data_IF_014838737079
#
_entry.id   IF_014838737079
#
_cell.length_a   1.000
_cell.length_b   1.000
_cell.length_c   1.000
_cell.angle_alpha   90.00
_cell.angle_beta   90.00
_cell.angle_gamma   90.00
#
_symmetry.space_group_name_H-M   'P 1'
#
loop_
_entity.id
_entity.type
_entity.pdbx_description
1 polymer ?
#
# COMPACT_ATOMS: atom_id res chain seq x y z
N UNK A 1 -81.89 8.64 1.25
CA UNK A 1 -80.88 8.06 2.62
C UNK A 1 -79.84 7.72 1.43
N UNK A 2 -79.43 8.84 1.21
CA UNK A 2 -77.59 8.65 -0.26
C UNK A 2 -76.74 8.21 0.85
N UNK A 3 -75.68 7.45 0.87
CA UNK A 3 -74.69 7.24 1.55
C UNK A 3 -73.38 7.56 0.34
N UNK A 4 -73.04 8.42 1.39
CA UNK A 4 -71.69 9.11 0.64
C UNK A 4 -70.58 8.12 1.01
N UNK A 5 -69.52 7.30 -0.11
CA UNK A 5 -68.87 6.89 0.55
C UNK A 5 -67.49 7.71 0.23
N UNK A 6 -66.77 8.25 1.23
CA UNK A 6 -65.23 8.68 1.00
C UNK A 6 -64.29 8.01 0.88
N UNK A 7 -63.86 7.94 -0.50
CA UNK A 7 -62.46 6.70 -0.72
C UNK A 7 -61.37 8.04 -0.29
N UNK A 8 -60.72 7.48 0.79
CA UNK A 8 -59.96 8.49 1.26
C UNK A 8 -58.33 7.77 0.68
N UNK A 9 -57.96 8.48 -0.28
CA UNK A 9 -56.72 7.87 -1.22
C UNK A 9 -55.70 8.54 -0.24
N UNK A 10 -54.87 7.70 0.58
CA UNK A 10 -53.62 8.11 0.87
C UNK A 10 -52.38 7.77 0.11
N UNK A 11 -52.36 8.92 -0.41
CA UNK A 11 -50.76 9.15 -1.49
C UNK A 11 -49.76 8.66 -0.57
N UNK A 12 -49.20 7.93 -0.48
CA UNK A 12 -47.64 7.36 0.62
C UNK A 12 -46.79 7.89 -0.95
N UNK A 13 -46.72 9.38 -0.50
CA UNK A 13 -45.34 10.00 -1.35
C UNK A 13 -44.08 8.99 -0.30
N UNK A 14 -43.99 7.96 -1.46
CA UNK A 14 -42.41 7.76 -1.48
C UNK A 14 -41.45 8.45 -1.78
N UNK A 15 -40.68 9.44 -0.69
CA UNK A 15 -39.58 9.54 -0.84
C UNK A 15 -38.20 9.14 -0.70
N UNK A 16 -38.22 8.92 -2.51
CA UNK A 16 -37.02 8.03 -2.96
C UNK A 16 -36.07 9.32 -2.83
N UNK A 17 -35.82 9.15 -1.37
CA UNK A 17 -34.36 9.98 -1.01
C UNK A 17 -33.39 9.26 -1.94
N UNK A 18 -33.01 9.83 -2.85
CA UNK A 18 -31.89 9.16 -4.20
C UNK A 18 -30.61 9.94 -3.44
N UNK A 19 -30.09 9.87 -2.61
CA UNK A 19 -28.74 10.01 -1.89
C UNK A 19 -27.97 8.87 -2.83
N UNK A 20 -27.65 8.41 -4.06
CA UNK A 20 -26.87 7.49 -4.16
C UNK A 20 -25.47 8.21 -3.74
N UNK A 21 -24.69 7.70 -3.02
CA UNK A 21 -23.22 8.15 -2.88
C UNK A 21 -22.37 8.10 -4.60
N UNK A 22 -22.16 9.00 -4.96
CA UNK A 22 -21.78 9.25 -6.55
C UNK A 22 -20.93 8.80 -6.75
N UNK A 23 -19.75 8.11 -5.81
CA UNK A 23 -18.74 6.99 -6.04
C UNK A 23 -18.83 5.73 -6.07
N UNK A 24 -19.84 5.52 -5.85
CA UNK A 24 -20.57 3.88 -6.12
C UNK A 24 -21.34 3.97 -7.43
N UNK A 25 -21.44 4.77 -8.29
CA UNK A 25 -21.42 4.58 -9.93
C UNK A 25 -20.65 3.58 -10.16
N UNK A 26 -20.59 2.60 -11.40
CA UNK A 26 -20.00 2.25 -12.19
C UNK A 26 -19.16 3.11 -13.17
N UNK A 27 -17.91 3.21 -12.75
CA UNK A 27 -17.01 4.30 -13.66
C UNK A 27 -16.73 3.70 -14.84
N UNK A 28 -16.53 2.13 -15.00
CA UNK A 28 -17.07 1.42 -16.45
C UNK A 28 -18.23 1.85 -17.71
N UNK A 29 -18.72 2.51 -17.04
CA UNK A 29 -19.97 3.43 -17.82
C UNK A 29 -19.68 4.46 -18.82
N UNK A 30 -19.87 3.94 -19.94
CA UNK A 30 -19.06 4.57 -21.35
C UNK A 30 -20.37 5.87 -21.41
N UNK A 31 -21.88 6.13 -20.69
CA UNK A 31 -22.32 6.71 -20.81
C UNK A 31 -22.23 8.23 -19.36
N UNK A 32 -21.27 7.56 -19.01
CA UNK A 32 -20.71 9.03 -18.14
C UNK A 32 -19.89 9.90 -18.35
N UNK A 33 -19.59 10.90 -18.34
CA UNK A 33 -18.60 12.11 -18.86
C UNK A 33 -17.32 11.31 -18.61
N UNK A 34 -16.49 11.88 -19.42
CA UNK A 34 -14.99 11.12 -19.39
C UNK A 34 -14.99 9.77 -19.71
N UNK A 35 -15.79 9.27 -20.62
CA UNK A 35 -15.95 7.69 -20.97
C UNK A 35 -15.84 6.62 -19.73
N UNK A 36 -16.19 6.94 -18.47
CA UNK A 36 -16.28 6.06 -17.31
C UNK A 36 -15.02 5.78 -16.31
N UNK A 37 -13.84 7.42 -16.15
CA UNK A 37 -13.00 7.83 -15.44
C UNK A 37 -14.29 8.08 -13.92
N UNK A 38 -13.31 7.47 -13.37
CA UNK A 38 -13.53 7.62 -11.62
C UNK A 38 -13.78 9.11 -11.36
N UNK A 39 -15.07 8.53 -10.53
CA UNK A 39 -15.82 10.33 -9.84
C UNK A 39 -14.45 10.80 -8.78
N UNK A 40 -13.26 10.98 -9.15
CA UNK A 40 -12.23 11.80 -8.48
C UNK A 40 -12.93 13.47 -7.63
N UNK A 41 -13.16 14.01 -8.41
CA UNK A 41 -14.07 15.35 -8.16
C UNK A 41 -15.18 15.27 -7.24
N UNK A 42 -15.66 14.56 -6.68
CA UNK A 42 -16.64 14.46 -5.91
C UNK A 42 -16.25 13.50 -4.51
N UNK A 43 -14.84 12.85 -4.90
CA UNK A 43 -14.18 12.06 -3.73
C UNK A 43 -14.03 12.92 -2.29
N UNK A 44 -14.67 12.41 -1.28
CA UNK A 44 -14.18 12.95 -0.08
C UNK A 44 -14.34 11.58 1.28
N UNK A 45 -13.64 11.82 2.20
CA UNK A 45 -13.67 10.67 3.42
C UNK A 45 -14.55 10.06 4.02
N UNK A 46 -15.80 10.78 3.83
CA UNK A 46 -17.44 9.86 4.44
C UNK A 46 -17.49 9.31 3.47
N UNK A 47 -17.76 10.01 2.17
CA UNK A 47 -18.32 9.27 0.85
C UNK A 47 -17.51 8.01 1.01
N UNK A 48 -16.02 8.22 0.54
CA UNK A 48 -15.26 6.64 0.11
C UNK A 48 -15.76 5.60 1.81
N UNK A 49 -15.84 5.81 2.77
CA UNK A 49 -15.99 4.99 4.10
C UNK A 49 -17.56 4.48 3.40
N UNK A 50 -18.56 5.80 3.25
CA UNK A 50 -19.90 5.16 3.21
C UNK A 50 -19.89 3.77 2.25
N UNK A 51 -19.12 4.45 1.20
CA UNK A 51 -19.44 3.55 -0.29
C UNK A 51 -18.34 2.00 -0.12
N UNK A 52 -16.92 2.07 0.90
CA UNK A 52 -16.45 0.66 1.51
C UNK A 52 -17.43 0.26 2.11
N UNK A 53 -18.30 0.64 3.20
CA UNK A 53 -19.09 -0.24 3.94
C UNK A 53 -19.70 -1.02 3.20
N UNK A 54 -20.76 -0.09 2.09
CA UNK A 54 -22.02 -0.64 1.66
C UNK A 54 -21.22 -1.39 0.75
N UNK A 55 -20.70 -1.35 -0.13
CA UNK A 55 -19.78 -2.39 -1.24
C UNK A 55 -18.88 -3.49 -0.68
N UNK A 56 -18.71 -3.45 0.79
CA UNK A 56 -18.58 -5.41 1.89
C UNK A 56 -20.23 -5.59 1.66
N UNK A 57 -21.19 -4.95 2.22
CA UNK A 57 -22.53 -5.84 2.34
C UNK A 57 -22.96 -6.39 1.18
N UNK A 58 -22.55 -5.59 0.00
CA UNK A 58 -23.71 -5.93 -1.22
C UNK A 58 -22.58 -7.10 -1.56
N UNK A 59 -21.14 -7.44 -1.43
CA UNK A 59 -20.82 -8.38 -1.63
C UNK A 59 -20.60 -9.61 -0.90
N UNK A 60 -20.80 -9.51 0.73
CA UNK A 60 -21.44 -10.73 1.39
C UNK A 60 -22.86 -10.98 0.99
N UNK A 61 -23.70 -10.21 0.52
CA UNK A 61 -24.91 -10.59 -0.11
C UNK A 61 -25.27 -11.47 -1.34
N UNK A 62 -24.11 -11.65 -2.02
CA UNK A 62 -23.64 -12.08 -3.26
C UNK A 62 -22.97 -13.09 -3.18
N UNK A 63 -21.95 -13.26 -2.08
CA UNK A 63 -21.11 -14.33 -1.66
C UNK A 63 -22.20 -15.44 -0.74
N UNK A 64 -23.03 -14.85 0.09
CA UNK A 64 -24.29 -15.65 0.58
C UNK A 64 -25.83 -16.52 -0.44
N UNK A 65 -25.91 -15.55 -1.34
CA UNK A 65 -26.43 -16.37 -2.71
C UNK A 65 -25.72 -17.87 -3.28
N UNK A 66 -24.64 -17.16 -3.24
CA UNK A 66 -23.70 -18.15 -4.42
C UNK A 66 -23.73 -19.47 -2.80
N UNK A 67 -23.19 -19.12 -1.92
CA UNK A 67 -23.28 -20.16 -0.53
C UNK A 67 -24.30 -21.23 -0.22
N UNK A 68 -25.52 -20.34 -0.94
CA UNK A 68 -26.81 -21.13 -0.58
C UNK A 68 -27.08 -21.64 -1.65
N UNK A 69 -27.13 -21.79 -2.64
CA UNK A 69 -27.52 -21.93 -4.29
C UNK A 69 -27.86 -23.18 -4.07
N UNK A 70 -29.30 -23.82 -4.01
CA UNK A 70 -30.00 -25.38 -4.25
C UNK A 70 -29.08 -26.42 -5.41
N UNK A 71 -28.73 -25.50 -6.52
CA UNK A 71 -28.19 -26.32 -7.52
C UNK A 71 -26.65 -26.78 -7.30
N UNK A 72 -26.51 -28.04 -7.63
CA UNK A 72 -25.15 -28.61 -7.49
C UNK A 72 -24.04 -27.62 -8.50
N UNK A 73 -22.92 -27.64 -7.69
CA UNK A 73 -21.48 -26.64 -7.65
C UNK A 73 -21.22 -27.08 -9.70
N UNK A 74 -21.31 -25.81 -10.07
CA UNK A 74 -20.48 -25.91 -11.09
C UNK A 74 -19.37 -24.71 -11.13
N UNK A 75 -18.56 -24.49 -12.20
CA UNK A 75 -17.65 -23.39 -12.49
C UNK A 75 -18.82 -21.79 -12.98
N UNK A 76 -19.43 -22.15 -13.49
CA UNK A 76 -20.27 -21.18 -13.83
C UNK A 76 -21.48 -20.64 -12.82
N UNK A 77 -22.25 -21.72 -11.74
CA UNK A 77 -22.78 -20.85 -10.88
C UNK A 77 -21.88 -20.86 -9.59
N UNK A 78 -20.86 -21.20 -9.59
CA UNK A 78 -19.98 -20.89 -7.85
C UNK A 78 -18.91 -19.97 -8.82
N UNK A 79 -17.49 -20.47 -8.89
CA UNK A 79 -16.46 -19.75 -9.40
C UNK A 79 -16.42 -18.25 -10.35
N UNK A 80 -17.58 -18.41 -11.31
CA UNK A 80 -17.72 -17.20 -12.30
C UNK A 80 -18.24 -15.96 -11.70
N UNK A 81 -19.82 -16.52 -10.84
CA UNK A 81 -20.48 -15.94 -9.88
C UNK A 81 -19.67 -15.20 -9.03
N UNK A 82 -18.59 -15.58 -8.12
CA UNK A 82 -17.96 -15.42 -7.00
C UNK A 82 -17.26 -14.13 -7.83
N UNK A 83 -16.37 -14.58 -9.24
CA UNK A 83 -15.48 -13.69 -9.89
C UNK A 83 -16.33 -12.28 -10.21
N UNK A 84 -18.14 -12.38 -10.12
CA UNK A 84 -18.29 -10.96 -10.77
C UNK A 84 -18.92 -10.44 -9.47
N UNK A 85 -18.77 -11.13 -8.55
CA UNK A 85 -19.23 -10.81 -7.01
C UNK A 85 -18.30 -9.64 -6.44
N UNK A 86 -18.60 -8.75 -6.02
CA UNK A 86 -17.55 -7.70 -5.05
C UNK A 86 -17.17 -6.56 -6.24
N UNK A 87 -17.51 -6.31 -7.23
CA UNK A 87 -17.47 -5.53 -8.42
C UNK A 87 -17.26 -4.05 -8.19
N UNK A 88 -18.56 -3.77 -6.98
CA UNK A 88 -18.86 -2.24 -6.42
C UNK A 88 -18.00 -2.07 -5.74
N UNK A 89 -17.59 -2.75 -4.81
CA UNK A 89 -16.47 -2.80 -3.95
C UNK A 89 -15.19 -2.74 -4.41
N UNK A 90 -14.47 -3.22 -5.72
CA UNK A 90 -13.84 -2.81 -6.02
C UNK A 90 -13.32 -2.03 -7.25
N UNK A 91 -14.64 -1.38 -7.02
CA UNK A 91 -14.50 -0.06 -8.11
C UNK A 91 -14.29 1.31 -6.67
N UNK A 92 -14.86 0.79 -6.00
CA UNK A 92 -14.88 2.22 -4.46
C UNK A 92 -12.92 1.41 -4.10
N UNK A 93 -12.40 0.97 -4.26
CA UNK A 93 -11.30 0.75 -3.51
C UNK A 93 -10.01 1.63 -4.25
N UNK A 94 -10.17 2.08 -5.14
CA UNK A 94 -9.28 3.11 -6.33
C UNK A 94 -8.95 4.33 -5.44
N UNK A 95 -10.39 5.03 -4.79
CA UNK A 95 -10.57 5.94 -3.89
C UNK A 95 -10.42 5.66 -2.75
N UNK A 96 -10.37 4.90 -2.16
CA UNK A 96 -9.68 4.35 -0.86
C UNK A 96 -8.28 4.61 -0.76
N UNK A 97 -7.84 4.41 -2.09
CA UNK A 97 -6.43 3.87 -1.97
C UNK A 97 -5.75 5.27 -2.65
N UNK A 98 -6.52 6.09 -3.03
CA UNK A 98 -5.47 7.81 -3.63
C UNK A 98 -5.60 8.44 -2.00
N UNK A 99 -6.92 8.43 -1.58
CA UNK A 99 -7.20 8.76 0.04
C UNK A 99 -6.09 8.75 0.99
N UNK A 100 -5.54 7.32 0.82
CA UNK A 100 -4.75 6.85 1.88
C UNK A 100 -3.19 7.14 1.73
N UNK A 101 -2.72 7.04 0.22
CA UNK A 101 -1.25 7.40 -0.13
C UNK A 101 -1.11 8.40 -1.22
N UNK A 102 -1.65 9.26 -1.24
CA UNK A 102 -1.62 10.64 -1.85
C UNK A 102 -2.52 11.68 -1.46
N UNK A 103 -3.04 11.56 -0.56
CA UNK A 103 -4.19 12.55 0.02
C UNK A 103 -5.25 12.03 1.23
N UNK A 104 -3.71 11.60 1.90
CA UNK A 104 -4.00 11.29 3.58
C UNK A 104 -4.30 12.50 4.20
N UNK A 105 -5.06 12.38 5.21
CA UNK A 105 -5.38 13.43 6.59
C UNK A 105 -5.56 12.90 7.68
N UNK A 106 -5.98 13.79 8.64
CA UNK A 106 -6.37 13.33 9.93
C UNK A 106 -7.70 12.80 9.92
N UNK A 107 -8.65 13.08 9.22
CA UNK A 107 -10.00 12.67 9.48
C UNK A 107 -9.82 11.51 8.39
N UNK A 108 -8.79 11.00 7.46
CA UNK A 108 -8.83 10.08 6.56
C UNK A 108 -8.03 8.96 7.53
N UNK A 109 -6.96 9.07 8.46
CA UNK A 109 -6.25 8.29 8.95
C UNK A 109 -7.17 7.72 9.68
N UNK A 110 -8.31 8.08 10.90
CA UNK A 110 -9.06 7.40 11.36
C UNK A 110 -9.91 6.66 10.89
N UNK A 111 -10.68 7.18 9.82
CA UNK A 111 -11.33 6.09 8.94
C UNK A 111 -10.33 5.06 9.04
N UNK A 112 -9.40 5.02 8.13
CA UNK A 112 -8.82 3.97 7.93
C UNK A 112 -8.75 2.81 9.11
N UNK A 113 -8.18 3.29 10.46
CA UNK A 113 -8.50 2.77 11.75
C UNK A 113 -9.54 1.68 11.67
N UNK A 114 -10.72 2.72 11.63
CA UNK A 114 -12.41 1.92 11.84
C UNK A 114 -12.19 1.25 10.50
N UNK A 115 -12.14 1.06 9.66
CA UNK A 115 -12.15 0.26 8.30
C UNK A 115 -11.46 -1.17 8.54
N UNK A 116 -9.85 -1.00 8.57
CA UNK A 116 -9.06 -2.07 9.08
C UNK A 116 -9.57 -3.28 9.70
N UNK A 117 -10.42 -3.39 10.30
CA UNK A 117 -10.44 -4.38 11.55
C UNK A 117 -11.93 -5.31 10.31
N UNK A 118 -13.10 -3.87 9.58
CA UNK A 118 -14.05 -4.22 8.81
C UNK A 118 -13.59 -4.98 7.55
N UNK A 119 -12.54 -4.74 7.12
CA UNK A 119 -12.00 -5.20 5.99
C UNK A 119 -11.46 -6.52 6.12
N UNK A 120 -10.91 -6.97 7.13
CA UNK A 120 -10.30 -8.26 8.04
C UNK A 120 -11.64 -8.97 7.94
N UNK A 121 -12.99 -8.45 8.75
CA UNK A 121 -13.63 -9.70 8.78
C UNK A 121 -14.71 -9.79 7.65
N UNK A 122 -14.85 -8.55 6.63
CA UNK A 122 -14.92 -8.90 5.43
C UNK A 122 -14.47 -9.92 4.66
N UNK A 123 -12.63 -10.28 4.57
CA UNK A 123 -12.16 -11.30 3.65
C UNK A 123 -12.18 -12.59 4.72
N UNK A 124 -12.22 -12.43 6.12
CA UNK A 124 -12.53 -13.74 6.73
C UNK A 124 -13.89 -14.27 7.05
N UNK A 125 -15.04 -13.73 6.54
CA UNK A 125 -16.07 -14.36 6.35
C UNK A 125 -16.37 -14.45 4.98
N UNK A 126 -15.40 -14.24 4.23
CA UNK A 126 -15.45 -15.46 2.25
C UNK A 126 -14.52 -16.60 2.92
N UNK A 127 -13.39 -15.78 3.32
CA UNK A 127 -12.41 -17.25 3.04
C UNK A 127 -12.38 -18.78 4.10
N UNK A 128 -13.61 -18.08 5.29
CA UNK A 128 -13.70 -19.17 6.21
C UNK A 128 -15.14 -19.98 5.94
N UNK A 129 -16.13 -19.11 4.63
CA UNK A 129 -17.83 -19.45 4.78
C UNK A 129 -17.69 -21.06 4.14
N UNK A 130 -18.40 -21.91 5.26
CA UNK A 130 -18.13 -23.50 4.71
C UNK A 130 -18.89 -23.81 3.44
N UNK A 131 -19.99 -23.20 3.16
CA UNK A 131 -20.66 -23.51 2.42
C UNK A 131 -20.35 -23.13 0.85
N UNK A 132 -19.52 -22.02 1.44
CA UNK A 132 -18.82 -21.69 0.09
C UNK A 132 -17.36 -22.53 -0.51
N UNK A 133 -17.12 -22.64 0.56
CA UNK A 133 -15.97 -23.37 0.16
C UNK A 133 -16.21 -25.06 0.01
N UNK A 134 -17.66 -25.36 0.75
CA UNK A 134 -17.99 -26.95 0.05
C UNK A 134 -18.02 -27.03 -1.71
N UNK A 135 -18.69 -25.95 -2.49
CA UNK A 135 -18.96 -25.82 -3.30
C UNK A 135 -17.70 -25.74 -4.09
N UNK A 136 -16.54 -24.49 -3.97
CA UNK A 136 -15.65 -24.34 -4.47
C UNK A 136 -14.53 -26.37 -4.63
N UNK A 137 -14.82 -26.82 -3.22
CA UNK A 137 -14.39 -28.24 -3.24
C UNK A 137 -14.93 -29.37 -4.29
N UNK A 138 -16.27 -29.16 -4.06
CA UNK A 138 -16.47 -30.48 -4.65
C UNK A 138 -16.28 -29.93 -6.34
N UNK A 139 -16.01 -28.55 -7.16
CA UNK A 139 -15.64 -28.13 -8.67
C UNK A 139 -14.74 -29.18 -8.44
N UNK A 140 -13.21 -28.23 -7.37
CA UNK A 140 -11.96 -28.75 -7.62
C UNK A 140 -11.90 -30.32 -7.72
N UNK A 141 -12.68 -31.10 -6.44
CA UNK A 141 -12.34 -32.94 -7.20
C UNK A 141 -12.96 -33.44 -8.10
N UNK A 142 -13.70 -32.76 -8.60
CA UNK A 142 -14.61 -32.89 -9.97
C UNK A 142 -13.61 -33.06 -11.27
N UNK A 143 -13.19 -31.99 -11.32
CA UNK A 143 -12.19 -31.29 -12.22
C UNK A 143 -10.94 -32.17 -12.09
N UNK A 144 -10.78 -33.02 -11.39
CA UNK A 144 -9.79 -33.76 -11.64
C UNK A 144 -10.05 -35.53 -12.42
N UNK A 145 -11.42 -35.42 -13.04
CA UNK A 145 -11.61 -36.53 -13.40
C UNK A 145 -12.38 -35.67 -14.77
N UNK A 146 -12.77 -34.48 -14.85
CA UNK A 146 -13.18 -34.31 -16.30
C UNK A 146 -12.50 -32.49 -16.14
N UNK A 147 -11.87 -32.09 -16.48
CA UNK A 147 -11.02 -31.34 -16.60
C UNK A 147 -11.63 -30.01 -17.37
N UNK A 148 -11.63 -29.12 -16.51
CA UNK A 148 -12.54 -27.85 -17.63
C UNK A 148 -11.44 -26.99 -18.14
N UNK A 149 -11.55 -26.50 -18.86
CA UNK A 149 -10.27 -25.75 -19.84
C UNK A 149 -9.32 -24.92 -18.83
N UNK A 150 -8.50 -24.61 -20.17
CA UNK A 150 -6.78 -24.58 -19.17
C UNK A 150 -7.09 -22.84 -18.14
N UNK A 151 -8.07 -22.16 -18.65
CA UNK A 151 -8.02 -21.04 -17.69
C UNK A 151 -8.49 -20.96 -16.86
N UNK A 152 -9.85 -21.99 -16.92
CA UNK A 152 -11.18 -21.79 -15.57
C UNK A 152 -10.15 -23.15 -14.92
N UNK A 153 -9.38 -23.86 -15.47
CA UNK A 153 -9.18 -24.52 -14.04
C UNK A 153 -7.84 -24.19 -13.23
N UNK A 154 -6.89 -23.47 -14.10
CA UNK A 154 -6.43 -21.83 -13.46
C UNK A 154 -6.78 -21.36 -12.17
N UNK A 155 -7.83 -20.78 -12.77
CA UNK A 155 -8.61 -19.78 -12.07
C UNK A 155 -9.36 -21.08 -10.44
N UNK A 156 -9.79 -21.93 -10.88
CA UNK A 156 -10.37 -22.96 -9.84
C UNK A 156 -9.02 -23.25 -9.09
N UNK A 157 -8.15 -23.56 -9.21
CA UNK A 157 -7.07 -24.03 -8.93
C UNK A 157 -6.24 -23.14 -7.69
N UNK A 158 -5.94 -21.67 -7.89
CA UNK A 158 -6.16 -20.64 -7.29
C UNK A 158 -6.82 -20.32 -6.21
N UNK A 159 -8.41 -20.37 -6.52
CA UNK A 159 -9.55 -20.20 -5.93
C UNK A 159 -9.59 -21.27 -4.71
N UNK A 160 -8.85 -22.30 -5.04
CA UNK A 160 -9.35 -23.75 -3.78
C UNK A 160 -8.00 -23.39 -3.20
N UNK A 161 -6.92 -22.89 -3.83
CA UNK A 161 -5.41 -22.93 -3.04
C UNK A 161 -5.72 -21.54 -1.72
N UNK A 162 -6.19 -20.27 -2.34
CA UNK A 162 -6.49 -19.09 -1.46
C UNK A 162 -7.06 -19.73 -0.31
N UNK A 163 -8.45 -20.29 -0.78
CA UNK A 163 -9.59 -20.67 0.48
C UNK A 163 -8.38 -21.61 1.50
N UNK A 164 -7.84 -22.66 1.20
CA UNK A 164 -6.78 -23.15 1.87
C UNK A 164 -5.82 -22.39 2.50
N UNK A 165 -5.46 -21.54 2.03
CA UNK A 165 -3.94 -20.90 2.94
C UNK A 165 -4.47 -19.33 3.78
N UNK A 166 -5.95 -19.56 3.86
CA UNK A 166 -6.50 -18.52 4.74
C UNK A 166 -7.31 -19.31 5.71
N UNK A 167 -7.28 -20.61 5.79
CA UNK A 167 -8.04 -20.85 7.01
C UNK A 167 -9.28 -21.65 6.84
N UNK A 168 -10.03 -22.12 5.56
CA UNK A 168 -11.40 -22.94 5.04
C UNK A 168 -10.98 -23.82 5.54
N UNK A 169 -9.42 -24.64 5.82
CA UNK A 169 -9.60 -26.00 5.85
C UNK A 169 -9.72 -26.13 7.65
N UNK A 170 -9.74 -24.84 8.56
CA UNK A 170 -9.20 -24.96 9.85
C UNK A 170 -10.45 -25.32 10.74
N UNK A 171 -10.62 -26.10 12.00
CA UNK A 171 -11.47 -26.38 12.87
C UNK A 171 -12.25 -24.57 12.95
N UNK A 172 -13.75 -25.19 13.94
CA UNK A 172 -14.02 -23.71 14.13
C UNK A 172 -13.05 -23.09 15.38
N UNK A 173 -12.62 -23.78 16.43
CA UNK A 173 -11.28 -22.62 17.38
C UNK A 173 -10.19 -22.17 16.80
N UNK A 174 -9.68 -23.20 15.85
CA UNK A 174 -8.84 -22.74 15.20
C UNK A 174 -9.53 -21.44 14.45
N UNK A 175 -10.42 -21.75 13.33
CA UNK A 175 -10.89 -20.08 12.45
C UNK A 175 -10.99 -19.09 13.30
N UNK A 176 -11.93 -19.35 14.81
CA UNK A 176 -11.88 -17.82 14.84
C UNK A 176 -10.53 -17.55 15.64
N UNK A 177 -9.59 -18.55 16.09
CA UNK A 177 -8.62 -17.54 16.78
C UNK A 177 -7.39 -16.92 15.29
N UNK A 178 -8.02 -17.61 14.08
CA UNK A 178 -7.29 -17.05 13.01
C UNK A 178 -7.78 -15.67 12.45
N UNK A 179 -9.08 -15.28 12.79
CA UNK A 179 -9.64 -14.39 12.59
C UNK A 179 -9.46 -13.10 13.33
N UNK A 180 -9.20 -13.74 14.81
CA UNK A 180 -8.63 -12.65 16.03
C UNK A 180 -7.70 -12.12 15.37
N UNK A 181 -6.20 -13.11 15.18
CA UNK A 181 -5.13 -12.54 14.48
C UNK A 181 -5.08 -11.66 13.28
N UNK A 182 -5.84 -11.62 12.41
CA UNK A 182 -6.05 -11.09 10.86
C UNK A 182 -6.37 -9.68 11.77
N UNK A 183 -7.12 -9.77 12.76
CA UNK A 183 -7.78 -7.94 12.89
C UNK A 183 -7.02 -7.42 13.97
N UNK A 184 -5.88 -8.17 14.88
CA UNK A 184 -5.26 -7.86 15.50
C UNK A 184 -3.67 -7.25 14.57
N UNK A 185 -3.67 -7.88 13.52
CA UNK A 185 -2.34 -7.71 12.56
C UNK A 185 -2.88 -6.56 11.52
N UNK A 186 -4.01 -6.17 11.04
CA UNK A 186 -4.92 -5.31 10.15
C UNK A 186 -5.00 -3.95 10.84
N UNK A 187 -5.28 -3.86 12.31
CA UNK A 187 -4.50 -3.33 13.43
C UNK A 187 -2.85 -2.39 13.81
N UNK A 188 -2.07 -3.50 13.73
CA UNK A 188 -0.84 -3.42 14.10
C UNK A 188 -0.27 -2.68 12.60
N UNK A 189 -0.46 -3.11 11.66
CA UNK A 189 -0.07 -2.54 10.27
C UNK A 189 -0.12 -1.55 10.10
N UNK A 190 -1.35 -0.83 10.33
CA UNK A 190 -2.02 0.48 10.22
C UNK A 190 -1.55 1.48 11.32
N UNK A 191 -1.04 1.24 12.43
CA UNK A 191 -0.70 1.86 13.57
C UNK A 191 0.88 2.13 12.86
N UNK A 192 1.50 0.65 12.88
CA UNK A 192 2.69 1.06 12.01
C UNK A 192 3.12 2.35 11.00
N UNK A 193 2.41 1.79 10.18
CA UNK A 193 2.13 3.05 8.83
C UNK A 193 2.21 4.24 9.34
N UNK A 194 1.10 4.48 10.27
CA UNK A 194 0.85 6.29 10.98
C UNK A 194 2.08 6.44 11.85
N UNK A 195 2.54 5.58 12.57
CA UNK A 195 4.11 6.10 13.49
C UNK A 195 5.01 6.34 12.36
N UNK A 196 5.53 5.86 11.22
CA UNK A 196 6.21 6.45 10.61
C UNK A 196 5.82 7.25 9.65
N UNK A 197 4.80 7.82 8.90
CA UNK A 197 4.48 8.85 8.84
C UNK A 197 4.14 10.36 9.66
N UNK A 198 3.93 9.90 10.84
CA UNK A 198 4.29 10.94 12.55
C UNK A 198 5.68 11.65 11.83
N UNK A 199 6.51 10.51 11.78
CA UNK A 199 7.94 11.27 11.59
C UNK A 199 8.53 11.81 10.40
N UNK A 200 7.74 11.22 9.42
CA UNK A 200 7.46 12.20 7.64
C UNK A 200 6.83 13.63 7.95
N UNK A 201 6.04 13.46 8.64
CA UNK A 201 5.05 15.14 8.86
C UNK A 201 5.88 15.81 9.90
N UNK A 202 6.69 15.21 10.80
CA UNK A 202 6.93 16.21 12.40
C UNK A 202 8.21 16.36 12.18
N UNK A 203 9.04 15.61 11.16
CA UNK A 203 10.44 15.70 11.91
C UNK A 203 11.10 16.98 10.58
N UNK A 204 11.48 17.95 10.82
CA UNK A 204 11.97 19.07 9.98
C UNK A 204 12.90 19.80 9.94
N UNK A 205 14.19 19.61 9.68
CA UNK A 205 15.45 20.22 9.49
C UNK A 205 15.18 21.64 8.99
N UNK A 206 15.54 22.70 9.82
CA UNK A 206 15.39 24.41 9.46
C UNK A 206 17.16 24.40 9.48
N UNK A 207 16.99 25.04 8.51
CA UNK A 207 18.54 25.63 7.89
C UNK A 207 18.18 27.48 7.86
N UNK A 208 19.69 27.86 8.08
CA UNK A 208 20.00 29.36 7.40
C UNK A 208 20.74 29.26 6.73
N UNK A 209 20.32 30.98 5.84
CA UNK A 209 20.90 31.03 4.60
C UNK A 209 22.31 30.32 3.97
N UNK A 210 23.34 30.89 5.27
CA UNK A 210 24.89 30.49 5.16
C UNK A 210 24.94 28.82 5.12
N UNK A 211 23.79 28.10 5.42
CA UNK A 211 23.49 26.52 5.30
C UNK A 211 23.47 25.82 3.99
N UNK A 212 22.54 26.81 2.76
CA UNK A 212 22.32 26.45 1.67
C UNK A 212 23.64 25.65 0.68
N UNK A 213 24.79 26.24 0.83
CA UNK A 213 26.08 26.07 0.09
C UNK A 213 26.28 24.17 -0.73
N UNK A 214 26.00 24.78 -1.98
CA UNK A 214 26.04 23.07 -2.96
C UNK A 214 24.23 23.06 -3.39
N UNK A 215 23.57 23.41 -3.01
CA UNK A 215 21.75 23.51 -3.33
C UNK A 215 21.77 24.13 -4.66
N UNK A 216 20.92 23.43 -5.18
CA UNK A 216 20.78 24.25 -6.63
C UNK A 216 19.26 24.94 -6.20
N UNK A 217 19.64 26.29 -7.08
CA UNK A 217 18.41 27.38 -6.70
C UNK A 217 16.81 26.53 -6.71
N UNK A 218 16.62 25.96 -7.59
CA UNK A 218 15.14 25.13 -7.16
C UNK A 218 15.05 24.82 -6.51
N UNK A 219 15.90 23.95 -5.89
CA UNK A 219 15.86 23.51 -4.47
C UNK A 219 15.70 24.39 -3.11
N UNK A 220 16.63 25.31 -2.95
CA UNK A 220 16.82 25.99 -2.17
C UNK A 220 15.00 26.97 -2.02
N UNK A 221 14.33 27.69 -3.18
CA UNK A 221 13.37 28.35 -3.73
C UNK A 221 12.26 27.48 -3.10
N UNK A 222 12.37 25.95 -3.06
CA UNK A 222 11.39 25.20 -2.53
C UNK A 222 11.31 24.93 -1.14
N UNK A 223 12.52 24.64 -0.60
CA UNK A 223 12.50 24.66 1.21
C UNK A 223 12.58 26.38 1.85
N UNK A 224 12.43 27.46 0.76
CA UNK A 224 11.96 28.27 1.34
C UNK A 224 10.76 28.51 1.41
N UNK A 225 9.74 28.16 0.44
CA UNK A 225 8.65 27.89 0.46
C UNK A 225 7.61 27.36 1.27
N UNK A 226 8.37 25.96 1.39
CA UNK A 226 8.08 24.80 2.75
C UNK A 226 8.17 25.52 3.94
N UNK A 227 9.44 26.37 4.25
CA UNK A 227 9.68 26.73 5.79
C UNK A 227 8.41 28.07 6.24
N UNK A 228 8.29 28.60 5.05
CA UNK A 228 7.18 30.06 4.42
C UNK A 228 5.93 29.34 4.96
N UNK A 229 5.49 27.92 4.54
CA UNK A 229 4.22 27.43 4.87
C UNK A 229 4.22 26.80 6.22
N UNK A 230 5.13 26.86 7.23
CA UNK A 230 5.01 25.99 8.11
C UNK A 230 5.19 27.36 9.53
N UNK A 231 5.54 28.75 8.81
CA UNK A 231 5.22 30.03 10.28
C UNK A 231 6.76 30.42 9.93
N UNK A 232 7.58 29.61 9.04
CA UNK A 232 9.39 30.35 9.54
C UNK A 232 9.74 31.22 7.97
N UNK A 233 9.48 32.39 8.28
CA UNK A 233 10.23 33.58 7.31
C UNK A 233 11.16 33.51 6.78
N UNK A 234 12.10 33.73 7.61
CA UNK A 234 13.50 33.46 7.61
C UNK A 234 14.80 31.95 7.40
N UNK A 235 13.70 30.95 7.53
CA UNK A 235 14.43 29.45 7.35
C UNK A 235 14.27 29.34 6.25
N UNK A 236 14.88 27.89 5.71
CA UNK A 236 14.41 27.26 4.70
C UNK A 236 14.63 25.52 5.46
N UNK A 237 13.36 24.67 4.68
CA UNK A 237 12.66 23.63 5.65
C UNK A 237 13.31 22.52 4.61
N UNK A 238 13.76 21.28 5.17
CA UNK A 238 14.05 20.16 4.85
C UNK A 238 13.26 19.41 5.64
N UNK A 239 12.04 18.71 4.70
CA UNK A 239 11.11 18.10 5.08
C UNK A 239 11.68 16.41 5.20
N UNK A 240 11.09 15.54 6.03
CA UNK A 240 11.38 14.13 6.87
C UNK A 240 10.59 13.29 4.93
N UNK A 241 10.83 13.76 4.42
CA UNK A 241 10.23 12.82 2.86
C UNK A 241 11.63 12.45 2.14
N UNK A 242 11.40 11.57 0.93
CA UNK A 242 12.78 11.10 0.00
C UNK A 242 12.95 12.44 -0.56
N UNK A 243 12.02 12.96 -1.42
CA UNK A 243 12.52 14.36 -2.12
C UNK A 243 12.64 15.18 -1.64
N UNK A 244 12.92 15.40 -0.59
CA UNK A 244 13.71 16.49 0.42
C UNK A 244 14.81 16.12 0.44
N UNK A 245 14.76 15.03 1.02
CA UNK A 245 16.20 14.36 1.82
C UNK A 245 16.90 13.89 0.55
N UNK A 246 16.79 13.25 -0.09
CA UNK A 246 17.76 12.96 -1.09
C UNK A 246 18.85 13.90 -2.04
N UNK A 247 17.73 14.84 -2.56
CA UNK A 247 18.64 16.18 -3.08
C UNK A 247 19.43 16.93 -1.97
N UNK A 248 19.13 16.60 -0.80
CA UNK A 248 19.62 17.38 0.37
C UNK A 248 21.07 16.69 0.67
N UNK A 249 21.15 15.41 0.76
CA UNK A 249 22.06 14.71 0.99
C UNK A 249 22.76 14.59 -0.28
N UNK A 250 22.61 14.52 -1.11
CA UNK A 250 23.72 14.85 -2.68
C UNK A 250 24.18 15.93 -2.61
N UNK A 251 23.35 16.64 -2.53
CA UNK A 251 24.25 18.14 -2.83
C UNK A 251 24.45 18.98 -1.41
N UNK A 252 24.49 19.00 -0.26
CA UNK A 252 24.62 20.02 0.61
C UNK A 252 25.92 19.23 0.57
N UNK A 253 26.91 20.32 0.88
CA UNK A 253 28.13 20.48 1.15
C UNK A 253 28.56 20.81 2.84
N UNK A 254 27.37 20.57 3.52
CA UNK A 254 27.37 21.12 5.36
C UNK A 254 27.06 19.31 5.60
N UNK A 255 27.98 18.72 6.06
CA UNK A 255 28.46 17.29 6.27
C UNK A 255 27.21 17.37 7.98
N UNK A 256 27.41 18.24 8.90
CA UNK A 256 26.62 17.57 9.88
C UNK A 256 25.95 17.64 9.77
N UNK A 257 24.94 19.02 8.94
CA UNK A 257 23.24 18.83 8.64
C UNK A 257 23.13 17.61 7.45
N UNK A 258 23.73 17.26 6.94
CA UNK A 258 23.58 15.35 6.23
C UNK A 258 23.32 14.77 7.40
N UNK A 259 24.19 14.26 8.33
CA UNK A 259 23.95 13.33 9.12
C UNK A 259 22.37 13.56 10.10
N UNK A 260 22.40 14.75 10.59
CA UNK A 260 21.26 14.89 11.02
C UNK A 260 20.09 14.96 10.14
N UNK A 261 19.66 15.51 9.16
CA UNK A 261 19.21 14.61 7.77
C UNK A 261 18.61 12.93 7.40
N UNK A 262 20.10 12.37 7.66
CA UNK A 262 20.05 11.31 6.98
C UNK A 262 19.29 10.59 8.13
N UNK A 263 19.88 10.72 9.52
CA UNK A 263 19.45 10.25 10.79
C UNK A 263 17.91 10.55 11.10
N UNK A 264 17.14 11.73 10.71
CA UNK A 264 16.28 11.82 11.17
C UNK A 264 15.19 10.43 9.57
N UNK A 265 15.90 10.41 8.67
CA UNK A 265 14.62 10.07 7.39
C UNK A 265 14.81 8.25 8.09
N UNK A 266 15.71 7.82 8.20
CA UNK A 266 16.60 6.64 8.41
C UNK A 266 15.92 5.76 9.37
N UNK A 267 15.48 6.81 10.86
CA UNK A 267 15.15 6.40 11.95
C UNK A 267 13.44 6.61 12.06
N UNK A 268 12.76 6.66 11.12
CA UNK A 268 11.17 6.87 11.44
C UNK A 268 10.98 5.32 11.92
N UNK A 269 9.78 5.51 12.92
CA UNK A 269 9.21 4.66 13.63
C UNK A 269 10.21 3.89 14.56
N UNK A 270 11.58 4.59 14.69
CA UNK A 270 12.33 4.17 15.65
C UNK A 270 13.38 5.11 16.56
N UNK A 271 12.57 5.97 16.86
CA UNK A 271 13.03 7.26 17.95
C UNK A 271 13.13 6.74 18.99
N UNK A 272 12.32 5.43 20.07
CA UNK A 272 12.12 5.34 21.20
C UNK A 272 11.02 6.51 22.18
N UNK A 273 10.23 6.97 21.43
CA UNK A 273 8.75 7.77 21.72
C UNK A 273 7.69 7.23 21.62
N UNK A 274 6.68 7.63 21.84
CA UNK A 274 4.96 6.91 21.47
C UNK A 274 5.08 6.24 20.29
N UNK A 275 5.50 7.08 19.38
CA UNK A 275 5.56 6.46 17.60
C UNK A 275 6.96 5.36 17.39
N UNK A 276 6.96 4.95 18.11
CA UNK A 276 8.16 3.68 18.21
C UNK A 276 7.75 2.44 17.66
N UNK A 277 8.01 2.12 16.28
CA UNK A 277 7.85 0.54 16.30
C UNK A 277 8.15 -1.01 16.74
N UNK A 278 9.37 -0.44 17.43
CA UNK A 278 10.03 -1.18 17.84
C UNK A 278 9.05 -3.03 18.27
N UNK A 279 7.81 -2.00 18.83
CA UNK A 279 7.19 -3.54 19.78
C UNK A 279 6.33 -3.55 19.07
N UNK A 280 6.08 -3.26 18.37
CA UNK A 280 4.51 -3.22 17.10
C UNK A 280 5.11 -4.46 16.16
N UNK A 281 6.76 -4.05 15.73
CA UNK A 281 7.16 -4.87 15.02
C UNK A 281 7.22 -6.80 15.12
N UNK A 282 7.73 -6.64 16.83
CA UNK A 282 8.02 -7.72 17.99
C UNK A 282 5.78 -8.64 17.73
N UNK A 283 5.23 -7.96 17.63
CA UNK A 283 4.17 -8.33 17.55
C UNK A 283 3.86 -8.55 16.36
N UNK A 284 3.61 -8.09 15.64
CA UNK A 284 3.58 -8.70 14.01
C UNK A 284 4.32 -10.22 13.98
N UNK A 285 5.07 -9.86 14.30
CA UNK A 285 6.08 -11.10 14.28
C UNK A 285 5.45 -12.50 15.24
N UNK A 286 5.24 -12.28 15.68
CA UNK A 286 4.75 -13.50 16.89
C UNK A 286 3.50 -13.74 16.59
N UNK A 287 2.45 -12.95 15.76
CA UNK A 287 0.83 -13.21 15.25
C UNK A 287 1.38 -13.67 14.26
N UNK A 288 2.26 -13.64 13.19
CA UNK A 288 2.15 -14.09 11.93
C UNK A 288 2.94 -15.63 11.86
N UNK A 289 3.89 -15.43 13.12
CA UNK A 289 3.78 -17.45 13.55
C UNK A 289 3.07 -17.57 14.13
N UNK A 290 2.43 -17.26 15.10
CA UNK A 290 0.84 -18.10 15.28
C UNK A 290 -0.02 -18.86 14.41
N UNK A 291 -0.05 -17.34 13.21
CA UNK A 291 -1.00 -17.84 12.39
C UNK A 291 -1.13 -18.22 11.39
N UNK A 292 0.33 -19.06 11.02
CA UNK A 292 1.10 -19.71 10.12
C UNK A 292 1.01 -21.29 10.51
N UNK A 293 1.49 -21.89 11.67
CA UNK A 293 1.06 -22.00 12.68
C UNK A 293 0.06 -23.33 13.15
N UNK A 294 -0.95 -22.18 12.88
CA UNK A 294 -2.59 -22.80 12.96
C UNK A 294 -2.89 -23.28 11.68
N UNK A 295 -2.46 -22.92 10.28
CA UNK A 295 -2.12 -23.94 9.17
C UNK A 295 -1.48 -24.71 9.25
N UNK A 296 -0.81 -24.93 9.74
CA UNK A 296 0.73 -26.08 10.11
C UNK A 296 1.68 -26.10 9.32
N UNK A 297 2.31 -24.42 8.98
CA UNK A 297 3.42 -24.23 8.24
C UNK A 297 4.22 -23.74 9.68
N UNK A 298 5.69 -24.12 9.35
CA UNK A 298 6.75 -24.04 10.49
C UNK A 298 6.54 -22.50 10.60
N UNK A 299 6.86 -21.64 9.66
CA UNK A 299 7.25 -20.55 9.51
C UNK A 299 6.23 -19.79 8.20
N UNK A 300 6.14 -17.86 8.27
CA UNK A 300 5.71 -17.54 7.52
C UNK A 300 6.19 -17.56 6.09
N UNK A 301 7.47 -17.77 6.06
CA UNK A 301 8.23 -17.74 4.92
C UNK A 301 7.61 -19.14 3.97
N UNK A 302 7.48 -20.34 4.23
CA UNK A 302 6.88 -21.44 4.18
C UNK A 302 5.29 -20.78 3.31
N UNK A 303 5.13 -19.87 4.34
CA UNK A 303 3.57 -20.59 3.68
C UNK A 303 3.28 -19.22 2.41
N UNK A 304 4.26 -18.07 3.08
CA UNK A 304 4.04 -17.04 2.04
C UNK A 304 4.43 -17.56 0.34
N UNK A 305 5.98 -18.32 0.32
CA UNK A 305 6.61 -18.25 -1.02
C UNK A 305 5.58 -19.53 -1.50
N UNK A 306 4.24 -20.28 -1.22
CA UNK A 306 4.37 -21.87 -1.52
C UNK A 306 3.63 -21.16 -3.20
N UNK A 307 2.96 -19.67 -3.34
CA UNK A 307 2.31 -19.68 -4.36
C UNK A 307 2.76 -18.51 -5.50
N UNK A 308 4.12 -18.80 -5.00
CA UNK A 308 5.26 -17.11 -5.93
C UNK A 308 6.63 -18.01 -6.44
N UNK A 309 6.88 -17.39 -7.21
CA UNK A 309 8.05 -18.21 -8.04
C UNK A 309 8.79 -19.00 -7.62
N UNK A 310 9.38 -18.67 -6.32
CA UNK A 310 10.69 -19.27 -5.97
C UNK A 310 9.86 -20.39 -5.00
N UNK A 311 8.72 -20.88 -4.84
CA UNK A 311 7.85 -21.89 -4.23
C UNK A 311 8.46 -22.14 -2.48
N UNK A 312 9.18 -22.02 -2.57
CA UNK A 312 10.08 -22.08 -0.81
C UNK A 312 10.91 -21.39 -0.52
N UNK A 313 11.42 -21.36 0.90
CA UNK A 313 12.45 -20.16 1.21
C UNK A 313 13.97 -20.25 0.99
N UNK A 314 14.03 -21.94 0.69
CA UNK A 314 15.61 -22.42 0.51
C UNK A 314 16.05 -21.58 -1.20
N UNK A 315 14.72 -21.52 -2.13
CA UNK A 315 14.93 -21.35 -3.67
C UNK A 315 15.17 -19.80 -3.28
N UNK A 316 14.17 -18.92 -2.77
CA UNK A 316 14.62 -17.83 -2.61
C UNK A 316 16.13 -16.99 -1.59
N UNK A 317 16.05 -17.89 -0.75
CA UNK A 317 17.58 -18.01 -0.25
C UNK A 317 18.72 -18.01 -1.25
N UNK A 318 18.70 -18.62 -1.94
CA UNK A 318 19.54 -19.06 -2.58
C UNK A 318 20.19 -18.48 -3.85
N UNK A 319 18.78 -17.89 -4.23
CA UNK A 319 19.52 -16.51 -5.18
C UNK A 319 19.87 -15.41 -4.77
N UNK A 320 19.56 -15.19 -3.60
CA UNK A 320 19.99 -13.65 -3.04
C UNK A 320 21.57 -14.05 -2.63
N UNK A 321 21.36 -15.26 -1.86
CA UNK A 321 23.04 -15.55 -1.70
C UNK A 321 24.34 -15.86 -2.70
N UNK A 322 23.29 -16.09 -4.39
CA UNK A 322 24.61 -16.09 -5.40
C UNK A 322 24.89 -14.56 -5.74
N UNK A 323 23.86 -13.54 -5.09
CA UNK A 323 24.34 -12.50 -5.49
C UNK A 323 25.20 -11.21 -4.80
N UNK A 324 24.84 -11.84 -3.53
CA UNK A 324 25.25 -11.25 -2.56
C UNK A 324 26.61 -11.32 -2.32
N UNK A 325 27.62 -11.51 -2.85
CA UNK A 325 29.02 -11.95 -2.32
C UNK A 325 29.67 -10.89 -3.82
N UNK A 326 29.17 -10.66 -4.71
CA UNK A 326 29.50 -9.76 -6.11
C UNK A 326 28.78 -8.41 -5.26
N UNK A 327 27.52 -8.38 -4.75
CA UNK A 327 26.90 -6.98 -3.86
C UNK A 327 28.48 -6.32 -3.41
N UNK A 328 28.35 -7.17 -2.69
CA UNK A 328 29.14 -6.47 -1.27
C UNK A 328 30.94 -6.05 -2.19
N UNK A 329 31.39 -6.71 -3.15
CA UNK A 329 32.59 -6.50 -3.62
C UNK A 329 32.02 -5.31 -4.56
N UNK A 330 31.27 -4.71 -5.00
CA UNK A 330 30.97 -4.40 -5.91
C UNK A 330 30.96 -2.68 -4.86
N UNK A 331 30.19 -2.95 -3.66
CA UNK A 331 30.26 -1.70 -3.02
C UNK A 331 31.98 -1.52 -1.98
N UNK A 332 32.00 -2.11 -2.05
CA UNK A 332 33.70 -1.85 -1.50
C UNK A 332 34.01 -1.24 -2.63
N UNK A 333 34.43 -1.98 -3.92
CA UNK A 333 35.30 -0.77 -4.39
C UNK A 333 34.42 0.75 -4.69
N UNK A 334 32.99 0.94 -4.93
CA UNK A 334 32.26 2.07 -4.97
C UNK A 334 32.77 2.67 -3.76
N UNK A 335 33.23 2.16 -2.56
CA UNK A 335 33.27 3.40 -1.11
C UNK A 335 34.88 3.50 -1.11
N UNK A 336 35.48 2.56 -1.71
CA UNK A 336 36.71 2.89 -2.05
C UNK A 336 37.07 4.14 -3.19
N UNK A 337 36.39 4.53 -4.59
CA UNK A 337 36.56 5.45 -5.35
C UNK A 337 36.10 6.78 -4.45
N UNK A 338 35.14 6.92 -3.46
CA UNK A 338 34.21 7.92 -2.84
C UNK A 338 35.58 8.19 -1.82
N UNK A 339 35.82 7.12 -1.02
CA UNK A 339 37.05 7.56 -0.53
C UNK A 339 37.85 8.49 -0.91
N UNK A 340 38.83 8.35 -2.15
CA UNK A 340 39.59 8.86 -2.36
C UNK A 340 39.30 9.83 -3.13
N UNK A 341 38.14 10.79 -3.95
CA UNK A 341 37.61 11.77 -4.00
C UNK A 341 37.22 12.50 -2.49
N UNK A 342 36.98 11.96 -1.64
CA UNK A 342 37.19 12.60 -0.04
C UNK A 342 38.00 13.20 0.34
N UNK A 343 39.23 12.09 0.31
CA UNK A 343 40.58 12.84 0.47
C UNK A 343 41.17 13.72 -0.13
N UNK A 344 41.23 13.36 -1.42
CA UNK A 344 41.38 14.77 -2.42
C UNK A 344 40.65 16.70 -1.84
N UNK A 345 39.64 16.38 -2.11
CA UNK A 345 38.58 17.20 -1.88
C UNK A 345 38.62 18.22 -0.72
N UNK A 346 38.27 17.57 0.56
CA UNK A 346 38.23 18.29 1.60
C UNK A 346 39.13 18.11 2.97
N UNK A 347 38.99 16.72 3.12
CA UNK A 347 39.77 16.62 4.48
C UNK A 347 39.78 14.93 4.39
N UNK A 348 41.71 14.39 4.44
CA UNK A 348 41.73 13.45 3.70
C UNK A 348 41.65 12.36 5.13
N UNK A 349 41.35 12.97 6.67
CA UNK A 349 40.70 11.76 7.84
C UNK A 349 39.50 11.63 7.66
N UNK A 350 38.73 12.33 6.73
CA UNK A 350 37.16 11.85 7.16
C UNK A 350 37.06 10.43 6.30
N UNK A 351 36.40 9.31 7.13
CA UNK A 351 35.92 8.44 6.60
C UNK A 351 34.35 8.19 6.18
N UNK A 352 33.98 7.88 5.06
CA UNK A 352 33.09 7.75 4.45
C UNK A 352 32.16 7.04 5.33
N UNK A 353 30.57 8.02 5.50
CA UNK A 353 29.62 7.15 6.21
C UNK A 353 28.31 7.25 5.94
N UNK A 354 27.49 6.95 5.85
CA UNK A 354 26.01 6.13 5.38
C UNK A 354 25.75 8.01 4.57
N UNK A 355 25.35 8.96 5.78
CA UNK A 355 25.44 10.40 5.16
C UNK A 355 25.91 11.06 3.89
N UNK A 356 27.32 10.48 3.78
CA UNK A 356 28.45 11.00 3.05
C UNK A 356 27.74 10.47 1.76
N UNK A 357 27.33 9.00 1.30
CA UNK A 357 27.17 8.43 0.54
C UNK A 357 26.96 8.85 -0.92
N UNK A 358 25.74 9.43 -0.70
CA UNK A 358 25.01 10.43 -1.82
C UNK A 358 25.31 11.36 -2.34
N UNK A 359 26.32 12.40 -1.71
CA UNK A 359 26.87 13.34 -1.75
C UNK A 359 28.42 12.75 -2.22
N UNK A 360 29.33 11.75 -2.07
CA UNK A 360 30.40 11.62 -3.05
C UNK A 360 30.06 10.46 -3.95
N UNK A 361 29.06 9.77 -4.25
CA UNK A 361 28.79 9.20 -5.31
C UNK A 361 28.30 10.08 -6.14
N UNK A 362 27.79 11.25 -6.20
CA UNK A 362 27.67 12.25 -7.20
C UNK A 362 28.99 12.78 -7.62
N UNK A 363 29.79 13.27 -6.76
CA UNK A 363 31.21 13.46 -6.94
C UNK A 363 31.70 12.32 -7.92
N UNK A 364 31.84 11.26 -8.02
CA UNK A 364 32.51 10.56 -8.25
C UNK A 364 31.99 9.94 -9.70
N UNK A 365 30.72 10.20 -9.54
CA UNK A 365 29.60 9.62 -11.19
C UNK A 365 29.89 11.18 -12.05
N UNK A 366 30.35 12.48 -11.50
CA UNK A 366 30.85 13.81 -12.11
C UNK A 366 32.10 13.81 -12.85
N UNK A 367 32.68 12.85 -12.16
CA UNK A 367 34.49 12.83 -12.79
C UNK A 367 34.36 11.80 -13.64
N UNK A 368 33.89 10.42 -13.29
CA UNK A 368 34.20 9.49 -14.27
C UNK A 368 32.91 9.79 -15.95
N UNK A 369 31.72 10.34 -15.75
CA UNK A 369 30.98 10.59 -16.41
C UNK A 369 30.36 11.73 -17.33
N UNK A 370 31.53 12.47 -16.45
CA UNK A 370 31.03 14.03 -16.55
C UNK A 370 29.79 14.88 -17.20
N UNK A 371 28.32 14.06 -16.06
CA UNK A 371 27.73 14.26 -16.52
C UNK A 371 26.88 15.00 -15.50
N UNK A 372 26.24 16.30 -16.21
CA UNK A 372 25.71 17.55 -15.15
C UNK A 372 23.78 17.00 -14.76
N UNK A 373 23.34 16.93 -13.59
CA UNK A 373 22.13 17.06 -13.50
C UNK A 373 21.54 17.92 -13.66
N UNK A 374 21.88 19.25 -13.78
CA UNK A 374 20.95 20.80 -14.50
C UNK A 374 21.11 20.47 -15.55
N UNK A 375 22.65 20.26 -16.01
CA UNK A 375 21.93 20.42 -17.69
C UNK A 375 21.13 19.15 -18.45
N UNK A 376 21.03 17.70 -17.99
CA UNK A 376 20.71 16.98 -18.72
C UNK A 376 19.06 17.34 -18.17
N UNK A 377 18.33 18.07 -16.97
CA UNK A 377 17.00 18.52 -16.44
C UNK A 377 16.65 19.25 -17.60
N UNK A 378 17.55 20.55 -18.52
CA UNK A 378 16.87 21.11 -19.36
C UNK A 378 16.24 20.44 -20.70
N UNK A 379 16.68 18.94 -21.06
CA UNK A 379 16.08 18.60 -22.23
C UNK A 379 14.66 17.37 -21.60
N UNK A 380 14.87 16.99 -20.27
CA UNK A 380 13.83 16.49 -19.88
C UNK A 380 12.55 17.63 -19.45
N UNK A 381 11.82 18.11 -20.27
CA UNK A 381 11.08 18.95 -20.34
C UNK A 381 9.69 17.94 -19.56
N UNK A 382 8.61 18.02 -18.98
CA UNK A 382 7.62 17.01 -18.62
C UNK A 382 6.57 17.07 -20.31
N UNK A 383 6.67 18.49 -20.54
CA UNK A 383 5.67 18.66 -21.65
C UNK A 383 6.16 17.80 -23.26
N UNK A 384 7.30 17.77 -22.99
CA UNK A 384 8.26 16.74 -24.12
C UNK A 384 7.87 15.65 -23.86
N UNK A 385 8.43 15.11 -22.80
CA UNK A 385 8.32 13.40 -22.08
C UNK A 385 7.13 12.72 -22.57
N UNK A 386 5.86 13.83 -22.26
CA UNK A 386 4.28 13.32 -22.42
C UNK A 386 4.53 13.10 -24.01
N UNK A 387 4.25 13.84 -24.62
CA UNK A 387 4.78 14.05 -26.30
C UNK A 387 5.34 13.00 -26.85
N UNK A 388 6.64 12.48 -25.95
CA UNK A 388 7.06 11.60 -26.76
C UNK A 388 6.56 10.53 -26.04
N UNK A 389 6.14 9.97 -25.11
CA UNK A 389 5.53 8.70 -24.51
C UNK A 389 4.02 8.23 -25.13
N UNK A 390 3.28 9.08 -25.30
CA UNK A 390 1.58 9.14 -26.42
C UNK A 390 2.26 9.50 -27.55
#
# INVERSE_FOLDING_TARGET
MKNLFIIIISSLFLVKCNNSNPIMKQWSDKSLEFGGVPAFDKMTPKLVKEAMLNGMKISLNDIDKIANNPKSPTFENTIEEMERSGKLLSDVYPYYGILSSNMSSPEFRKIQGDLAPKLSEYSSSINQNEKLFERVSAIYKASKTNPLENDQQRVLDLTYKSFAMNGATLDKDKKERYSEINIELSKLYNDFSNNVLHDEENYVTYLEESQLNGLSNGFIKSAKKIAQDKGFEDKYAITNTRSSMDPFLTYSTNREIREVVWKNYYSRGDNGDEFDNNQIIGEILRLRKERVGLLGYENYAQWRLQDRMAKNPENAMALMEAVWPAAIARVDEEVADMQKVANELINPKIKIEPWDYRFYAEKVRKIKYDLDSDEVKQYLQLDKLTDAMF
#
